data_IF_514978895005
#
_entry.id   IF_514978895005
#
_cell.length_a   1.000
_cell.length_b   1.000
_cell.length_c   1.000
_cell.angle_alpha   90.00
_cell.angle_beta   90.00
_cell.angle_gamma   90.00
#
_symmetry.space_group_name_H-M   'P 1'
#
loop_
_entity.id
_entity.type
_entity.pdbx_description
1 polymer ?
#
# COMPACT_ATOMS: atom_id res chain seq x y z
N UNK A 1 23.72 -28.08 -53.98
CA UNK A 1 24.28 -27.38 -53.59
C UNK A 1 22.84 -26.12 -52.94
N UNK A 2 22.79 -25.63 -52.30
CA UNK A 2 21.99 -24.54 -51.32
C UNK A 2 20.21 -25.18 -51.01
N UNK A 3 20.44 -25.66 -49.91
CA UNK A 3 19.31 -25.39 -48.71
C UNK A 3 19.64 -25.95 -47.35
N UNK A 4 20.34 -26.31 -47.04
CA UNK A 4 21.14 -26.22 -45.41
C UNK A 4 21.57 -25.17 -44.97
N UNK A 5 21.68 -24.30 -45.53
CA UNK A 5 22.78 -22.83 -45.30
C UNK A 5 22.19 -21.43 -44.92
N UNK A 6 20.72 -21.87 -44.87
CA UNK A 6 19.88 -20.53 -44.59
C UNK A 6 19.01 -21.09 -43.15
N UNK A 7 19.05 -22.04 -42.46
CA UNK A 7 18.27 -22.00 -41.00
C UNK A 7 19.23 -21.80 -40.16
N UNK A 8 20.68 -22.00 -40.60
CA UNK A 8 21.72 -21.48 -39.17
C UNK A 8 22.08 -20.67 -39.08
N UNK A 9 21.52 -19.77 -39.65
CA UNK A 9 21.62 -17.96 -39.42
C UNK A 9 20.43 -17.13 -38.78
N UNK A 10 19.56 -17.64 -38.72
CA UNK A 10 18.63 -16.86 -38.05
C UNK A 10 18.46 -17.82 -36.86
N UNK A 11 18.95 -18.90 -36.16
CA UNK A 11 18.96 -19.70 -34.83
C UNK A 11 19.83 -18.91 -34.20
N UNK A 12 21.18 -18.73 -34.83
CA UNK A 12 22.79 -17.77 -34.03
C UNK A 12 22.31 -16.54 -33.93
N UNK A 13 21.41 -15.60 -34.62
CA UNK A 13 21.25 -14.55 -34.47
C UNK A 13 19.78 -14.38 -32.89
N UNK A 14 19.44 -15.13 -32.96
CA UNK A 14 18.43 -15.34 -31.43
C UNK A 14 19.35 -15.55 -30.62
N UNK A 15 20.12 -16.69 -30.45
CA UNK A 15 20.72 -16.93 -29.54
C UNK A 15 21.63 -15.95 -28.62
N UNK A 16 22.49 -14.61 -29.48
CA UNK A 16 23.03 -13.78 -29.52
C UNK A 16 22.40 -12.56 -28.65
N UNK A 17 20.92 -12.40 -29.12
CA UNK A 17 20.29 -11.51 -28.48
C UNK A 17 19.64 -11.79 -27.31
N UNK A 18 19.86 -13.11 -26.47
CA UNK A 18 19.52 -13.69 -25.23
C UNK A 18 20.91 -13.80 -24.80
N UNK A 19 21.97 -12.80 -25.04
CA UNK A 19 22.88 -12.79 -24.02
C UNK A 19 22.21 -12.17 -22.65
N UNK A 20 22.15 -13.59 -22.03
CA UNK A 20 21.71 -13.24 -20.37
C UNK A 20 22.08 -12.44 -19.81
N UNK A 21 21.73 -11.14 -19.94
CA UNK A 21 21.48 -10.13 -18.94
C UNK A 21 20.64 -10.64 -17.52
N UNK A 22 21.88 -11.49 -16.94
CA UNK A 22 21.06 -12.44 -15.69
C UNK A 22 20.28 -11.17 -14.19
N UNK A 23 20.14 -9.93 -14.47
CA UNK A 23 19.50 -9.06 -13.43
C UNK A 23 18.46 -8.23 -14.29
N UNK A 24 17.84 -8.97 -15.80
CA UNK A 24 17.00 -8.02 -15.82
C UNK A 24 15.58 -8.62 -15.40
N UNK A 25 14.31 -7.82 -15.45
CA UNK A 25 13.26 -7.86 -14.99
C UNK A 25 12.08 -9.00 -16.10
N UNK A 26 12.06 -10.17 -15.54
CA UNK A 26 11.66 -11.40 -16.54
C UNK A 26 10.07 -11.36 -16.05
N UNK A 27 9.18 -12.05 -16.51
CA UNK A 27 7.84 -12.49 -15.92
C UNK A 27 7.85 -13.05 -14.60
N UNK A 28 9.00 -14.11 -14.74
CA UNK A 28 8.97 -14.91 -13.57
C UNK A 28 9.50 -14.30 -12.05
N UNK A 29 10.59 -13.28 -12.53
CA UNK A 29 10.82 -12.98 -11.57
C UNK A 29 10.08 -11.28 -11.23
N UNK A 30 9.33 -10.63 -12.05
CA UNK A 30 8.52 -10.00 -11.92
C UNK A 30 7.20 -10.79 -10.71
N UNK A 31 6.83 -11.97 -11.04
CA UNK A 31 5.68 -12.94 -10.78
C UNK A 31 6.56 -13.25 -8.55
N UNK A 32 7.69 -13.70 -8.97
CA UNK A 32 8.59 -13.92 -7.62
C UNK A 32 8.72 -12.90 -6.56
N UNK A 33 8.89 -11.57 -7.05
CA UNK A 33 9.31 -10.48 -6.56
C UNK A 33 8.02 -9.80 -5.65
N UNK A 34 6.83 -10.02 -6.29
CA UNK A 34 5.40 -9.58 -6.23
C UNK A 34 5.00 -10.33 -4.89
N UNK A 35 5.27 -11.76 -5.16
CA UNK A 35 5.11 -12.83 -3.99
C UNK A 35 5.63 -12.56 -3.01
N UNK A 36 7.13 -12.32 -2.82
CA UNK A 36 7.02 -12.28 -1.69
C UNK A 36 7.37 -10.80 -0.96
N UNK A 37 7.03 -9.82 -1.88
CA UNK A 37 6.73 -8.30 -1.06
C UNK A 37 4.98 -8.71 -0.36
N UNK A 38 4.13 -9.28 -1.33
CA UNK A 38 2.56 -9.58 -0.83
C UNK A 38 2.87 -10.50 0.42
N UNK A 39 3.32 -10.91 0.52
CA UNK A 39 3.82 -12.15 1.89
C UNK A 39 4.22 -10.95 3.15
N UNK A 40 5.33 -10.59 2.63
CA UNK A 40 5.82 -9.77 3.56
C UNK A 40 5.12 -8.69 3.78
N UNK A 41 4.25 -7.82 2.97
CA UNK A 41 2.92 -7.16 3.13
C UNK A 41 2.15 -7.55 4.28
N UNK A 42 1.77 -9.09 4.19
CA UNK A 42 0.88 -9.69 4.62
C UNK A 42 1.66 -9.91 6.48
N UNK A 43 2.82 -10.27 6.63
CA UNK A 43 3.19 -10.52 8.16
C UNK A 43 3.57 -9.13 8.43
N UNK A 44 3.97 -8.31 7.74
CA UNK A 44 4.34 -7.17 8.59
C UNK A 44 2.96 -5.82 8.42
N UNK A 45 2.17 -6.13 7.90
CA UNK A 45 1.25 -5.29 7.65
C UNK A 45 0.10 -5.64 9.05
N UNK A 46 0.14 -7.04 9.37
CA UNK A 46 -1.17 -7.67 10.36
C UNK A 46 -2.69 -6.82 9.96
N UNK A 47 -2.69 -7.38 8.26
CA UNK A 47 -4.66 -6.88 8.40
C UNK A 47 -4.21 -5.36 8.02
N UNK A 48 -3.13 -4.65 8.38
CA UNK A 48 -3.72 -2.71 7.62
C UNK A 48 -3.91 -3.23 6.04
N UNK A 49 -3.82 -3.63 4.69
CA UNK A 49 -4.15 -3.66 3.79
C UNK A 49 -4.89 -4.84 3.50
N UNK A 50 -6.42 -4.39 2.71
CA UNK A 50 -7.09 -5.48 2.44
C UNK A 50 -6.45 -6.32 1.12
N UNK A 51 -6.46 -7.06 0.61
CA UNK A 51 -6.30 -7.94 -0.24
C UNK A 51 -5.71 -7.60 -1.51
N UNK A 52 -7.08 -6.49 -2.35
CA UNK A 52 -6.86 -5.66 -3.31
C UNK A 52 -5.48 -4.49 -2.84
N UNK A 53 -5.51 -3.86 -1.99
CA UNK A 53 -4.72 -2.95 -1.70
C UNK A 53 -3.22 -3.61 -1.80
N UNK A 54 -2.94 -4.93 -1.13
CA UNK A 54 -1.57 -5.66 -1.14
C UNK A 54 -1.19 -6.37 -2.81
N UNK A 55 -2.60 -6.19 -3.57
CA UNK A 55 -2.38 -6.48 -4.83
C UNK A 55 -1.60 -5.27 -5.60
N UNK A 56 -2.53 -4.19 -5.27
CA UNK A 56 -2.03 -2.81 -5.78
C UNK A 56 -0.58 -2.64 -5.52
N UNK A 57 -0.15 -2.52 -4.04
CA UNK A 57 0.76 -1.98 -3.30
C UNK A 57 2.25 -3.18 -4.15
N UNK A 58 2.03 -4.24 -4.07
CA UNK A 58 3.13 -4.97 -4.85
C UNK A 58 3.24 -4.24 -6.30
N UNK A 59 1.89 -4.34 -7.25
CA UNK A 59 2.28 -3.69 -8.79
C UNK A 59 2.91 -2.98 -8.43
N UNK A 60 2.55 -2.17 -7.94
CA UNK A 60 2.78 -0.06 -8.08
C UNK A 60 3.84 -0.31 -7.05
N UNK A 61 5.18 -0.89 -6.41
CA UNK A 61 6.36 -0.95 -6.58
C UNK A 61 6.78 -1.24 -7.62
N UNK A 62 6.47 -2.41 -8.27
CA UNK A 62 7.14 -3.21 -9.39
C UNK A 62 7.30 -2.12 -10.29
N UNK A 63 6.30 -1.48 -10.76
CA UNK A 63 6.29 -0.08 -11.60
C UNK A 63 7.39 0.55 -11.43
N UNK A 64 7.64 1.39 -10.25
CA UNK A 64 8.05 2.18 -9.61
C UNK A 64 9.33 1.63 -10.09
N UNK A 65 10.45 0.61 -9.55
CA UNK A 65 11.23 0.32 -9.74
C UNK A 65 11.83 0.00 -11.00
N UNK A 66 10.76 -0.77 -11.99
CA UNK A 66 11.08 -0.38 -13.67
C UNK A 66 11.50 0.84 -14.19
N UNK A 67 10.29 1.80 -13.64
CA UNK A 67 10.36 3.29 -14.10
C UNK A 67 11.99 4.22 -13.86
N UNK A 68 12.60 3.35 -12.89
CA UNK A 68 13.92 4.00 -12.12
C UNK A 68 14.83 2.66 -12.31
N UNK A 69 14.79 2.25 -13.60
CA UNK A 69 15.82 1.35 -14.18
C UNK A 69 16.24 0.80 -13.00
N UNK A 70 15.73 0.47 -12.03
CA UNK A 70 16.45 -0.78 -11.00
C UNK A 70 16.46 -1.86 -11.01
N UNK A 71 16.87 -2.76 -11.32
CA UNK A 71 16.96 -4.21 -11.75
C UNK A 71 16.54 -5.06 -10.12
N UNK A 72 16.56 -6.12 -10.25
CA UNK A 72 15.95 -7.28 -9.28
C UNK A 72 17.01 -7.43 -8.20
N UNK A 73 18.00 -7.65 -8.27
CA UNK A 73 19.12 -7.67 -7.29
C UNK A 73 19.72 -5.99 -6.84
N UNK A 74 19.34 -5.04 -7.78
CA UNK A 74 19.83 -3.86 -7.33
C UNK A 74 18.81 -3.26 -6.00
N UNK A 75 17.76 -3.79 -6.20
CA UNK A 75 17.06 -3.52 -4.45
C UNK A 75 17.83 -3.97 -3.15
N UNK A 76 19.12 -4.73 -2.98
CA UNK A 76 19.49 -5.00 -2.09
C UNK A 76 20.70 -4.35 -1.50
N UNK A 77 21.10 -3.28 -2.53
CA UNK A 77 22.37 -2.53 -1.95
C UNK A 77 21.45 -1.89 -0.63
N UNK A 78 22.05 -0.94 0.03
CA UNK A 78 21.36 -0.36 0.95
C UNK A 78 20.92 1.03 0.80
N UNK A 79 21.36 1.89 -0.26
CA UNK A 79 20.93 2.94 -0.91
C UNK A 79 19.85 2.37 -2.06
N UNK A 80 19.65 1.58 -2.39
CA UNK A 80 18.24 1.41 -3.18
C UNK A 80 17.78 0.83 -2.27
N UNK A 81 17.51 -0.32 -1.62
CA UNK A 81 16.52 -0.65 -0.26
C UNK A 81 15.59 0.98 0.27
N UNK A 82 16.56 2.19 0.61
CA UNK A 82 16.19 3.07 0.76
C UNK A 82 15.38 4.04 0.02
N UNK A 83 15.48 3.60 -1.22
CA UNK A 83 14.59 3.90 -2.54
C UNK A 83 13.35 3.06 -2.80
N UNK A 84 13.81 2.02 -2.76
CA UNK A 84 12.51 1.01 -2.36
C UNK A 84 11.40 1.14 -1.42
N UNK A 85 12.13 1.41 -0.35
CA UNK A 85 11.45 1.58 0.92
C UNK A 85 10.36 2.71 0.79
N UNK A 86 10.68 4.15 0.53
CA UNK A 86 9.58 4.93 -0.04
C UNK A 86 9.11 4.69 -1.38
N UNK A 87 9.51 4.27 -2.10
CA UNK A 87 7.96 3.75 -3.09
C UNK A 87 7.23 2.71 -2.54
N UNK A 88 7.74 1.75 -1.53
CA UNK A 88 6.54 1.05 -0.83
C UNK A 88 5.44 1.85 -0.32
N UNK A 89 6.63 3.10 0.43
CA UNK A 89 5.66 3.86 1.27
C UNK A 89 4.46 4.49 0.36
N UNK A 90 5.08 5.59 -0.79
CA UNK A 90 4.34 5.95 -1.75
C UNK A 90 3.16 5.02 -2.30
N UNK A 91 2.97 3.58 -2.75
CA UNK A 91 2.30 3.11 -3.18
C UNK A 91 1.25 2.34 -2.12
N UNK A 92 1.76 2.15 -0.65
CA UNK A 92 0.59 1.55 0.23
C UNK A 92 0.01 2.88 0.56
N UNK A 93 0.15 4.07 0.37
CA UNK A 93 -0.76 5.60 0.46
C UNK A 93 -1.29 5.64 -0.72
N UNK A 94 -0.96 5.37 -1.79
CA UNK A 94 -2.08 5.53 -3.13
C UNK A 94 -2.89 4.35 -3.00
N UNK A 95 -2.53 3.30 -2.74
CA UNK A 95 -4.00 1.85 -2.23
C UNK A 95 -4.94 2.49 -1.34
N UNK A 96 -4.57 3.01 -0.07
CA UNK A 96 -6.00 3.92 0.52
C UNK A 96 -6.61 5.00 -0.20
N UNK A 97 -6.28 4.96 -1.55
CA UNK A 97 -6.93 6.02 -2.06
C UNK A 97 -7.71 5.71 -3.44
N UNK A 98 -6.92 4.96 -4.21
CA UNK A 98 -7.41 4.12 -5.46
C UNK A 98 -8.28 2.88 -4.85
N UNK A 99 -7.75 1.88 -3.88
CA UNK A 99 -8.22 0.80 -3.75
C UNK A 99 -9.72 1.16 -3.02
N UNK A 100 -10.77 1.01 -3.36
CA UNK A 100 -12.56 0.96 -2.78
C UNK A 100 -12.16 0.96 -1.24
N UNK A 101 -12.44 2.00 -0.51
CA UNK A 101 -12.73 1.91 1.34
C UNK A 101 -13.44 0.36 1.64
N UNK A 102 -13.10 -0.55 2.15
CA UNK A 102 -13.61 -1.99 2.98
C UNK A 102 -14.85 -2.30 2.02
N UNK A 103 -14.84 -3.54 1.09
CA UNK A 103 -16.40 -3.64 0.65
C UNK A 103 -17.24 -3.79 2.39
N UNK A 104 -18.29 -3.23 1.99
CA UNK A 104 -18.81 -3.48 3.48
C UNK A 104 -18.92 -4.79 3.98
N UNK A 105 -18.68 -5.79 3.02
CA UNK A 105 -18.68 -7.47 3.48
C UNK A 105 -17.62 -7.67 4.21
N UNK A 106 -16.53 -6.72 4.31
CA UNK A 106 -14.82 -6.98 5.47
C UNK A 106 -15.19 -6.35 6.40
N UNK A 107 -16.17 -5.34 6.16
CA UNK A 107 -16.18 -4.32 7.51
C UNK A 107 -17.03 -5.25 8.76
N UNK A 108 -16.37 -5.78 9.76
CA UNK A 108 -16.96 -6.34 10.72
C UNK A 108 -17.98 -4.88 11.68
N UNK A 109 -19.07 -5.74 11.58
CA UNK A 109 -19.84 -3.99 12.29
C UNK A 109 -19.63 -4.43 13.95
N UNK A 110 -18.32 -4.61 14.28
CA UNK A 110 -17.93 -4.51 15.65
C UNK A 110 -16.60 -3.72 15.69
N UNK A 111 -16.26 -2.85 17.06
CA UNK A 111 -14.76 -2.51 17.21
C UNK A 111 -14.00 -3.69 17.36
N UNK A 112 -13.85 -4.87 17.19
CA UNK A 112 -12.41 -5.32 17.51
C UNK A 112 -10.95 -4.70 17.76
N UNK A 113 -10.20 -5.39 18.28
CA UNK A 113 -8.91 -4.65 18.81
C UNK A 113 -8.35 -4.20 17.29
N UNK A 114 -8.72 -5.31 16.58
CA UNK A 114 -7.41 -5.56 14.86
C UNK A 114 -8.14 -4.25 14.00
N UNK A 115 -10.12 -4.18 13.92
CA UNK A 115 -10.67 -3.06 13.31
C UNK A 115 -10.11 -2.05 13.69
N UNK A 116 -10.35 -1.76 15.06
CA UNK A 116 -9.82 -0.20 15.58
C UNK A 116 -8.41 0.49 15.55
N UNK A 117 -7.42 -0.66 15.43
CA UNK A 117 -6.14 -0.31 15.10
C UNK A 117 -5.92 0.47 13.46
N UNK A 118 -6.68 -0.73 12.81
CA UNK A 118 -6.97 0.11 11.51
C UNK A 118 -7.65 1.24 11.04
N UNK A 119 -8.32 1.11 11.44
CA UNK A 119 -8.70 2.81 11.21
C UNK A 119 -8.29 4.10 12.50
N UNK A 120 -8.17 3.68 13.36
CA UNK A 120 -6.62 4.70 13.38
C UNK A 120 -5.70 5.17 13.01
N UNK A 121 -4.73 3.88 12.53
CA UNK A 121 -3.41 4.27 11.09
C UNK A 121 -4.33 5.09 10.06
N UNK A 122 -5.69 4.50 9.32
CA UNK A 122 -6.12 5.26 8.63
C UNK A 122 -6.22 6.95 8.86
N UNK A 123 -7.13 7.24 9.72
CA UNK A 123 -6.78 8.38 10.41
C UNK A 123 -5.85 9.19 10.64
N UNK A 124 -5.11 8.86 11.29
CA UNK A 124 -3.87 9.30 11.41
C UNK A 124 -3.12 9.62 10.31
N UNK A 125 -2.80 8.44 9.56
CA UNK A 125 -2.19 8.96 8.29
C UNK A 125 -2.95 9.83 7.59
N UNK A 126 -4.19 10.24 7.36
CA UNK A 126 -4.86 10.96 7.00
C UNK A 126 -4.96 12.78 7.13
N UNK A 127 -4.69 12.71 8.54
CA UNK A 127 -4.27 13.76 9.37
C UNK A 127 -2.61 14.30 9.03
N UNK A 128 -1.99 13.43 8.81
CA UNK A 128 -0.42 13.69 8.59
C UNK A 128 -0.46 14.47 7.46
N UNK A 129 -1.19 13.81 6.15
CA UNK A 129 -1.14 14.30 5.18
C UNK A 129 -1.68 15.68 4.77
N UNK A 130 -2.35 15.77 5.74
CA UNK A 130 -3.00 17.57 6.09
C UNK A 130 -1.83 18.33 6.84
N UNK A 131 -0.98 17.76 6.69
CA UNK A 131 0.26 19.00 7.79
C UNK A 131 0.35 18.61 9.19
N UNK A 132 -0.42 17.84 9.27
CA UNK A 132 -0.39 17.29 11.32
C UNK A 132 1.08 16.54 11.59
N UNK A 133 1.33 16.49 13.29
CA UNK A 133 2.56 15.94 13.13
C UNK A 133 1.92 14.65 13.65
N UNK A 134 3.10 13.38 13.67
CA UNK A 134 2.60 12.07 13.81
C UNK A 134 1.99 11.91 14.95
N UNK A 135 2.58 12.41 16.11
CA UNK A 135 1.68 12.72 17.50
C UNK A 135 0.66 13.43 17.66
N UNK A 136 0.10 14.12 16.85
CA UNK A 136 -1.00 15.14 16.85
C UNK A 136 -2.37 14.29 16.09
N UNK A 137 -2.01 13.86 14.92
CA UNK A 137 -2.58 12.78 14.11
C UNK A 137 -2.70 11.31 15.18
N UNK A 138 -2.01 11.32 15.41
CA UNK A 138 -2.48 10.05 16.37
C UNK A 138 -3.21 10.19 17.70
N UNK A 139 -3.21 11.51 18.33
CA UNK A 139 -4.05 12.04 19.31
C UNK A 139 -5.73 12.34 18.61
N UNK A 140 -5.81 12.73 17.45
CA UNK A 140 -6.62 12.96 16.88
C UNK A 140 -7.51 11.86 16.53
N UNK A 141 -6.90 10.59 15.76
CA UNK A 141 -7.29 9.08 15.47
C UNK A 141 -7.71 8.36 16.98
N UNK A 142 -6.81 8.92 17.64
CA UNK A 142 -7.63 7.85 18.91
C UNK A 142 -8.92 8.81 19.28
N UNK A 143 -8.95 10.07 19.43
CA UNK A 143 -9.92 10.34 19.98
C UNK A 143 -11.68 10.39 19.28
N UNK A 144 -10.99 10.17 17.75
CA UNK A 144 -12.60 10.01 16.87
C UNK A 144 -13.07 8.96 17.24
N UNK A 145 -11.86 7.59 17.18
CA UNK A 145 -12.37 6.27 17.49
C UNK A 145 -13.27 6.17 18.67
N UNK A 146 -12.60 6.38 19.74
CA UNK A 146 -13.33 6.81 21.38
C UNK A 146 -14.97 7.67 20.97
N UNK A 147 -14.75 8.63 20.39
CA UNK A 147 -16.50 9.39 20.17
C UNK A 147 -17.20 8.56 19.22
N UNK A 148 -16.55 7.94 18.31
CA UNK A 148 -17.56 6.85 17.61
C UNK A 148 -18.12 5.87 18.25
N UNK A 149 -17.15 5.13 19.15
CA UNK A 149 -17.60 4.49 20.23
C UNK A 149 -18.61 4.47 21.06
N UNK A 150 -18.41 5.43 21.42
CA UNK A 150 -19.65 6.45 22.71
C UNK A 150 -20.56 6.78 22.01
N UNK A 151 -21.06 7.04 20.77
CA UNK A 151 -22.26 7.51 20.09
C UNK A 151 -22.51 6.10 19.19
N UNK A 152 -21.96 4.99 19.35
CA UNK A 152 -22.42 3.60 18.93
C UNK A 152 -22.81 3.50 17.68
N UNK A 153 -21.38 4.27 16.66
CA UNK A 153 -21.35 4.21 14.91
C UNK A 153 -20.29 2.85 15.50
N UNK A 154 -20.82 2.50 14.15
CA UNK A 154 -20.24 1.03 13.92
C UNK A 154 -19.19 1.49 12.64
N UNK A 155 -17.96 0.36 12.74
CA UNK A 155 -17.70 0.77 11.18
C UNK A 155 -17.47 0.49 9.70
N UNK A 156 -19.33 -0.09 9.70
CA UNK A 156 -20.05 0.10 8.76
C UNK A 156 -20.89 1.14 8.44
N UNK A 157 -21.33 1.89 9.47
CA UNK A 157 -22.06 3.06 9.22
C UNK A 157 -20.88 4.30 8.41
N UNK A 158 -19.70 4.29 9.06
CA UNK A 158 -18.82 4.79 8.32
C UNK A 158 -18.60 5.28 7.37
N UNK A 159 -19.25 4.38 6.22
CA UNK A 159 -19.27 4.13 5.24
C UNK A 159 -20.37 4.37 4.24
N UNK A 160 -21.72 4.79 4.76
CA UNK A 160 -23.11 5.51 5.00
C UNK A 160 -22.66 6.85 4.38
N UNK A 161 -22.86 7.39 3.00
CA UNK A 161 -22.12 9.05 3.27
C UNK A 161 -23.29 10.04 3.48
N UNK A 162 -24.92 9.33 4.04
CA UNK A 162 -25.45 9.98 5.06
C UNK A 162 -24.72 10.91 6.59
N UNK A 163 -23.47 9.78 7.09
CA UNK A 163 -23.30 9.62 8.13
C UNK A 163 -22.02 10.75 7.82
N UNK A 164 -21.70 11.27 7.29
CA UNK A 164 -20.45 12.31 6.58
C UNK A 164 -20.32 13.25 7.83
N UNK A 165 -21.60 14.22 7.83
CA UNK A 165 -21.63 15.37 8.81
C UNK A 165 -21.44 14.86 10.33
N UNK A 166 -21.78 13.89 10.83
CA UNK A 166 -21.26 13.58 12.01
C UNK A 166 -20.06 12.39 12.43
N UNK A 167 -19.22 12.00 11.02
CA UNK A 167 -17.74 12.31 10.86
C UNK A 167 -16.91 13.48 11.30
N UNK A 168 -17.85 14.62 10.53
CA UNK A 168 -17.13 15.41 10.63
C UNK A 168 -16.94 16.60 12.00
N UNK A 169 -18.31 16.61 12.65
CA UNK A 169 -18.31 16.99 14.03
C UNK A 169 -17.80 16.10 14.75
N UNK A 170 -17.23 15.02 14.66
CA UNK A 170 -16.43 14.51 15.59
C UNK A 170 -14.86 14.82 15.15
N UNK A 171 -14.40 14.79 14.32
CA UNK A 171 -13.09 15.30 13.46
C UNK A 171 -12.84 16.96 14.31
N UNK A 172 -13.55 17.46 13.94
CA UNK A 172 -13.54 18.95 15.12
C UNK A 172 -13.82 19.29 16.33
N UNK A 173 -14.86 18.25 16.82
CA UNK A 173 -14.36 17.82 18.18
C UNK A 173 -12.79 17.96 18.64
N UNK A 174 -12.51 16.41 18.17
CA UNK A 174 -11.25 15.83 18.10
C UNK A 174 -10.06 17.47 17.88
N UNK A 175 -10.48 17.83 17.08
CA UNK A 175 -9.34 19.20 17.12
C UNK A 175 -9.68 20.00 18.18
N UNK A 176 -10.86 20.21 18.09
CA UNK A 176 -10.96 21.45 19.54
C UNK A 176 -10.30 21.02 20.88
N UNK A 177 -10.12 19.36 21.23
CA UNK A 177 -9.91 18.80 22.50
C UNK A 177 -8.12 18.97 22.35
N UNK A 178 -7.76 18.61 20.96
CA UNK A 178 -5.98 18.66 20.64
C UNK A 178 -6.06 20.63 21.27
N UNK A 179 -6.62 21.17 20.43
CA UNK A 179 -5.42 22.49 21.05
C UNK A 179 -6.03 23.16 22.46
N UNK A 180 -7.07 22.57 23.23
CA UNK A 180 -7.03 22.61 24.37
C UNK A 180 -6.49 21.86 25.30
N UNK A 181 -5.58 20.99 24.65
CA UNK A 181 -4.28 20.16 25.81
C UNK A 181 -3.12 21.30 24.89
N UNK A 182 -2.68 22.11 24.39
CA UNK A 182 -1.55 22.70 23.99
C UNK A 182 -2.03 23.91 25.15
#
# INVERSE_FOLDING_TARGET
MNKFLNYIGIALIALTLFSCNKNEWTPEKETEFKKAFKDSLQSAGKGIFSEDQIIYVSDCVLEKMKSKNLKPNDAQTPETSLSVMNMGKECAQESFVKCKTLSKSEVKNSWDSNTEEKYKTILKYGFVRTGLSSEKASFIADCAISKLKEQNIRPADLQDPKNGDLVQKIGKACGEELMRKK
#
